data_IF_627322394624
#
_entry.id   IF_627322394624
#
_cell.length_a   1.000
_cell.length_b   1.000
_cell.length_c   1.000
_cell.angle_alpha   90.00
_cell.angle_beta   90.00
_cell.angle_gamma   90.00
#
_symmetry.space_group_name_H-M   'P 1'
#
loop_
_entity.id
_entity.type
_entity.pdbx_description
1 polymer ?
#
# COMPACT_ATOMS: atom_id res chain seq x y z
N UNK A 1 -10.71 -43.08 4.52
CA UNK A 1 -9.06 -43.47 4.61
C UNK A 1 -8.60 -41.90 5.66
N UNK A 2 -9.23 -41.99 6.85
CA UNK A 2 -8.81 -40.20 7.30
C UNK A 2 -7.71 -40.48 8.47
N UNK A 3 -6.42 -40.66 8.10
CA UNK A 3 -5.78 -40.88 8.85
C UNK A 3 -5.43 -39.47 9.25
N UNK A 4 -5.77 -39.48 11.05
CA UNK A 4 -5.67 -37.89 11.82
C UNK A 4 -3.84 -37.61 11.11
N UNK A 5 -3.97 -36.41 10.76
CA UNK A 5 -2.68 -36.71 9.89
C UNK A 5 -1.24 -35.45 10.84
N UNK A 6 -0.24 -36.30 11.11
CA UNK A 6 1.06 -36.03 11.67
C UNK A 6 1.33 -34.54 11.07
N UNK A 7 1.53 -33.73 11.83
CA UNK A 7 1.89 -32.23 11.46
C UNK A 7 3.05 -32.56 10.05
N UNK A 8 2.32 -31.75 8.97
CA UNK A 8 3.50 -31.93 7.23
C UNK A 8 3.77 -30.27 7.29
N UNK A 9 5.10 -30.74 6.47
CA UNK A 9 5.76 -29.26 6.09
C UNK A 9 5.20 -28.97 4.66
N UNK A 10 4.85 -27.82 4.69
CA UNK A 10 4.33 -27.60 3.02
C UNK A 10 5.47 -27.32 2.17
N UNK A 11 6.04 -27.72 1.03
CA UNK A 11 6.50 -26.84 -0.14
C UNK A 11 6.00 -25.60 0.12
N UNK A 12 7.48 -24.26 -0.27
CA UNK A 12 7.09 -22.99 -0.89
C UNK A 12 6.05 -22.65 -1.90
N UNK A 13 5.87 -23.61 -2.66
CA UNK A 13 5.17 -23.18 -3.72
C UNK A 13 3.92 -23.56 -3.47
N UNK A 14 3.39 -24.67 -3.16
CA UNK A 14 1.82 -25.38 -2.18
C UNK A 14 1.55 -24.08 -1.43
N UNK A 15 2.65 -22.97 -0.55
CA UNK A 15 2.04 -22.41 0.35
C UNK A 15 1.50 -20.90 -0.40
N UNK A 16 2.24 -20.64 -1.06
CA UNK A 16 2.06 -19.58 -2.44
C UNK A 16 0.62 -20.13 -3.12
N UNK A 17 0.45 -20.77 -3.80
CA UNK A 17 -0.85 -21.46 -4.17
C UNK A 17 -1.85 -21.64 -3.23
N UNK A 18 -1.85 -22.15 -2.51
CA UNK A 18 -3.09 -22.09 -1.19
C UNK A 18 -3.17 -20.83 -1.19
N UNK A 19 -2.41 -20.02 -0.62
CA UNK A 19 -2.63 -18.37 0.00
C UNK A 19 -3.38 -18.12 -1.05
N UNK A 20 -2.82 -18.23 -2.57
CA UNK A 20 -3.46 -17.18 -3.53
C UNK A 20 -5.30 -17.89 -4.14
N UNK A 21 -5.37 -19.23 -3.84
CA UNK A 21 -6.62 -20.20 -3.69
C UNK A 21 -7.46 -19.38 -2.78
N UNK A 22 -6.94 -19.25 -1.77
CA UNK A 22 -7.96 -18.90 -0.57
C UNK A 22 -8.29 -17.50 -0.60
N UNK A 23 -7.58 -16.72 -1.31
CA UNK A 23 -7.67 -15.34 -1.70
C UNK A 23 -8.77 -14.99 -2.68
N UNK A 24 -8.79 -15.95 -3.61
CA UNK A 24 -9.41 -15.53 -4.84
C UNK A 24 -11.04 -16.49 -4.52
N UNK A 25 -10.94 -17.30 -3.81
CA UNK A 25 -12.38 -18.14 -3.31
C UNK A 25 -11.97 -18.80 -1.92
N UNK A 26 -12.34 -18.09 -0.84
CA UNK A 26 -12.61 -18.58 0.36
C UNK A 26 -13.45 -19.99 0.84
N UNK A 27 -14.31 -20.31 -0.53
CA UNK A 27 -15.52 -21.12 -0.22
C UNK A 27 -14.84 -22.76 -0.70
N UNK A 28 -14.66 -22.05 -1.93
CA UNK A 28 -13.56 -22.76 -2.86
C UNK A 28 -12.74 -23.93 -2.27
N UNK A 29 -11.80 -23.19 -1.54
CA UNK A 29 -10.46 -23.78 -0.80
C UNK A 29 -11.22 -24.19 0.24
N UNK A 30 -12.02 -23.80 0.82
CA UNK A 30 -12.36 -24.60 1.67
C UNK A 30 -13.36 -26.49 1.48
N UNK A 31 -14.01 -26.51 0.61
CA UNK A 31 -14.49 -27.45 -0.16
C UNK A 31 -13.67 -28.19 -0.39
N UNK A 32 -12.41 -27.86 -1.40
CA UNK A 32 -11.24 -28.14 -1.68
C UNK A 32 -10.16 -29.09 -0.50
N UNK A 33 -10.23 -28.52 0.29
CA UNK A 33 -9.51 -28.49 1.57
C UNK A 33 -9.81 -29.68 2.52
N UNK A 34 -11.89 -30.30 2.30
CA UNK A 34 -12.02 -31.43 2.92
C UNK A 34 -11.30 -32.39 1.98
N UNK A 35 -11.23 -32.27 0.79
CA UNK A 35 -11.16 -33.37 -0.19
C UNK A 35 -9.51 -33.62 -0.68
N UNK A 36 -8.88 -32.63 -0.28
CA UNK A 36 -7.37 -32.88 -0.49
C UNK A 36 -6.73 -32.05 0.36
N UNK A 37 -5.16 -32.71 0.83
CA UNK A 37 -4.07 -32.57 2.01
C UNK A 37 -3.88 -31.14 1.80
N UNK A 38 -4.86 -30.43 1.70
CA UNK A 38 -4.24 -28.38 2.02
C UNK A 38 -3.69 -28.31 3.52
N UNK A 39 -3.31 -27.27 3.74
CA UNK A 39 -3.32 -26.40 4.92
C UNK A 39 -4.48 -25.95 5.10
N UNK A 40 -4.24 -25.87 6.96
CA UNK A 40 -5.72 -25.62 7.56
C UNK A 40 -5.46 -24.00 7.28
N UNK A 41 -6.84 -23.24 7.34
CA UNK A 41 -7.00 -21.93 7.11
C UNK A 41 -6.24 -21.20 8.88
N UNK A 42 -6.34 -21.72 9.38
CA UNK A 42 -4.92 -21.68 10.91
C UNK A 42 -3.88 -21.32 10.11
N UNK A 43 -3.38 -21.71 9.29
CA UNK A 43 -2.05 -21.93 9.16
C UNK A 43 -1.09 -21.29 8.18
N UNK A 44 -2.40 -20.70 6.97
CA UNK A 44 -2.74 -19.15 6.14
C UNK A 44 -2.76 -18.40 7.09
N UNK A 45 -3.55 -17.97 7.57
CA UNK A 45 -3.63 -16.97 8.79
C UNK A 45 -2.24 -16.73 9.47
N UNK A 46 -1.92 -17.74 10.08
CA UNK A 46 -0.38 -17.77 10.50
C UNK A 46 0.94 -17.20 9.84
N UNK A 47 0.73 -17.99 8.76
CA UNK A 47 1.78 -17.72 7.71
C UNK A 47 1.62 -15.69 7.24
N UNK A 48 0.72 -15.73 7.27
CA UNK A 48 0.19 -14.39 6.60
C UNK A 48 0.65 -13.19 8.05
N UNK A 49 0.40 -13.57 9.24
CA UNK A 49 0.92 -13.01 10.57
C UNK A 49 2.23 -12.20 10.62
N UNK A 50 2.76 -13.34 9.83
CA UNK A 50 4.60 -13.01 9.72
C UNK A 50 4.46 -11.82 8.70
N UNK A 51 3.63 -11.31 8.07
CA UNK A 51 4.11 -10.39 7.22
C UNK A 51 3.87 -8.83 7.94
N UNK A 52 4.28 -8.23 8.78
CA UNK A 52 4.10 -7.23 9.10
C UNK A 52 3.97 -5.77 8.34
N UNK A 53 2.61 -5.41 8.95
CA UNK A 53 1.90 -4.62 8.68
C UNK A 53 1.62 -2.93 9.38
N UNK A 54 1.99 -1.91 9.19
CA UNK A 54 2.12 -1.28 10.16
C UNK A 54 1.86 0.70 9.20
N UNK A 55 1.55 1.39 9.62
CA UNK A 55 0.97 2.33 9.13
C UNK A 55 2.63 3.35 9.09
N UNK A 56 2.30 4.17 8.03
CA UNK A 56 3.49 5.00 7.40
C UNK A 56 4.22 4.30 6.20
N UNK A 57 5.19 3.84 5.69
CA UNK A 57 6.38 3.18 4.89
C UNK A 57 6.12 2.02 5.26
N UNK A 58 5.11 1.07 4.50
CA UNK A 58 5.42 -0.19 4.84
C UNK A 58 6.98 -1.04 4.61
N UNK A 59 7.11 -2.14 6.10
CA UNK A 59 8.19 -2.85 6.29
C UNK A 59 8.38 -3.37 5.43
N UNK A 60 9.67 -3.19 5.02
CA UNK A 60 10.40 -4.18 3.83
C UNK A 60 9.52 -4.21 2.35
N UNK A 61 8.99 -3.33 2.26
CA UNK A 61 8.40 -3.00 1.01
C UNK A 61 9.54 -2.46 0.24
N UNK A 62 10.77 -1.76 -0.09
CA UNK A 62 11.95 -1.69 -0.37
C UNK A 62 12.59 -2.90 -1.16
N UNK A 63 12.78 -3.55 -0.30
CA UNK A 63 13.61 -5.00 -0.65
C UNK A 63 12.81 -5.67 -1.56
N UNK A 64 11.75 -5.88 -1.01
CA UNK A 64 10.15 -6.40 -2.17
C UNK A 64 10.73 -5.81 -3.34
N UNK A 65 10.26 -4.29 -3.60
CA UNK A 65 10.46 -3.98 -4.45
C UNK A 65 12.09 -3.99 -5.39
N UNK A 66 13.05 -3.47 -4.93
CA UNK A 66 13.98 -3.46 -5.20
C UNK A 66 14.49 -5.37 -6.09
N UNK A 67 13.98 -6.26 -5.12
CA UNK A 67 14.21 -7.76 -5.71
C UNK A 67 12.90 -7.77 -7.34
N UNK A 68 11.98 -7.07 -7.07
CA UNK A 68 10.83 -7.14 -8.61
C UNK A 68 11.66 -6.52 -9.27
N UNK A 69 12.37 -5.55 -9.32
CA UNK A 69 12.69 -4.53 -10.21
C UNK A 69 14.43 -4.67 -10.23
N UNK A 70 15.20 -5.68 -10.29
CA UNK A 70 16.27 -6.16 -10.47
C UNK A 70 16.46 -6.44 -11.87
N UNK A 71 15.64 -7.14 -12.16
CA UNK A 71 15.24 -7.01 -13.94
C UNK A 71 14.93 -6.11 -15.10
N UNK A 72 14.35 -5.09 -14.12
CA UNK A 72 13.73 -4.28 -15.12
C UNK A 72 15.09 -3.03 -15.73
N UNK A 73 14.53 -2.78 -16.95
CA UNK A 73 15.33 -1.45 -17.58
C UNK A 73 15.29 -0.36 -17.22
N UNK A 74 15.69 0.81 -18.03
CA UNK A 74 15.87 2.15 -17.49
C UNK A 74 14.39 2.86 -17.38
N UNK A 75 13.53 2.23 -18.60
CA UNK A 75 12.41 2.85 -18.87
C UNK A 75 11.17 2.09 -17.90
N UNK A 76 11.71 1.28 -17.38
CA UNK A 76 10.67 0.76 -16.50
C UNK A 76 10.98 0.92 -14.74
N UNK A 77 12.11 1.53 -14.44
CA UNK A 77 12.17 2.17 -13.52
C UNK A 77 11.66 3.80 -13.16
N UNK A 78 11.09 4.16 -14.10
CA UNK A 78 10.53 5.30 -14.20
C UNK A 78 8.61 5.08 -13.66
N UNK A 79 8.44 5.83 -12.41
CA UNK A 79 7.32 5.14 -11.72
C UNK A 79 6.43 6.39 -11.11
N UNK A 80 5.64 6.55 -10.94
CA UNK A 80 4.21 7.69 -10.45
C UNK A 80 4.00 7.27 -9.44
N UNK A 81 3.91 8.38 -8.42
CA UNK A 81 3.02 7.78 -6.96
C UNK A 81 1.81 7.81 -7.18
N UNK A 82 0.83 7.72 -6.68
CA UNK A 82 -0.62 7.93 -6.73
C UNK A 82 -0.76 7.76 -5.11
N UNK A 83 -1.47 8.55 -5.03
CA UNK A 83 -2.14 8.69 -2.87
C UNK A 83 -4.16 8.98 -3.30
N UNK A 84 -4.67 8.52 -2.25
CA UNK A 84 -5.67 9.14 -2.11
C UNK A 84 -6.18 8.28 -1.12
N UNK A 85 -7.51 9.14 -0.33
CA UNK A 85 -8.18 8.55 1.00
C UNK A 85 -9.76 8.06 1.32
N UNK A 86 -9.63 7.17 1.80
CA UNK A 86 -10.88 6.35 2.16
C UNK A 86 -11.58 6.58 2.84
N UNK A 87 -12.63 6.41 3.10
CA UNK A 87 -13.49 6.16 4.45
C UNK A 87 -13.47 4.98 4.92
N UNK A 88 -13.14 5.05 6.22
CA UNK A 88 -12.99 3.74 7.23
C UNK A 88 -14.40 3.47 8.30
N UNK A 89 -14.44 2.91 8.43
CA UNK A 89 -16.20 2.20 9.45
C UNK A 89 -14.65 2.62 10.90
N UNK A 90 -15.12 3.35 11.56
CA UNK A 90 -15.01 3.99 13.22
C UNK A 90 -14.70 2.98 13.95
N UNK A 91 -13.98 2.09 14.10
CA UNK A 91 -14.27 0.71 15.34
C UNK A 91 -12.47 0.69 16.32
N UNK A 92 -12.48 0.19 17.54
CA UNK A 92 -11.48 -0.12 18.24
C UNK A 92 -11.28 -1.56 18.39
N UNK A 93 -10.65 -2.58 17.93
CA UNK A 93 -10.55 -3.79 18.37
C UNK A 93 -9.27 -4.06 18.78
N UNK A 94 -9.12 -4.89 19.76
CA UNK A 94 -7.75 -5.11 20.66
C UNK A 94 -6.67 -6.25 19.96
N UNK A 95 -5.58 -6.03 19.80
CA UNK A 95 -4.79 -7.11 18.82
C UNK A 95 -4.20 -7.65 20.29
N UNK A 96 -4.43 -8.93 20.37
CA UNK A 96 -3.93 -9.80 21.68
C UNK A 96 -2.43 -9.98 21.18
N UNK A 97 -2.15 -10.27 19.68
CA UNK A 97 -0.73 -10.50 19.40
C UNK A 97 -0.02 -9.49 19.71
N UNK A 98 0.01 -8.06 19.12
CA UNK A 98 0.76 -6.99 19.59
C UNK A 98 0.46 -6.21 20.94
N UNK A 99 -0.59 -6.83 21.73
CA UNK A 99 -0.80 -6.14 23.27
C UNK A 99 -1.50 -4.38 22.52
N UNK A 100 -1.93 -4.41 21.72
CA UNK A 100 -2.67 -2.50 20.77
C UNK A 100 -3.95 -2.95 20.64
N UNK A 101 -4.44 -1.80 21.24
CA UNK A 101 -5.76 -1.26 20.66
C UNK A 101 -5.58 -0.91 19.08
N UNK A 102 -6.06 -1.27 18.02
CA UNK A 102 -6.21 -0.54 16.79
C UNK A 102 -7.53 0.32 16.64
N UNK A 103 -6.97 1.32 15.62
CA UNK A 103 -8.18 2.23 14.96
C UNK A 103 -8.11 3.42 15.63
N UNK A 104 -6.79 3.75 16.46
CA UNK A 104 -6.24 5.02 16.75
C UNK A 104 -5.75 5.32 15.34
N UNK A 105 -6.02 6.70 15.52
CA UNK A 105 -5.03 7.67 14.15
C UNK A 105 -3.41 7.37 14.45
N UNK A 106 -2.73 7.40 13.35
CA UNK A 106 -1.32 6.93 13.31
C UNK A 106 -0.93 7.23 12.04
N UNK A 107 0.30 7.85 11.32
CA UNK A 107 1.16 7.98 10.38
C UNK A 107 1.91 7.54 10.41
N UNK A 108 2.55 5.92 10.94
CA UNK A 108 3.54 5.92 11.18
C UNK A 108 4.71 6.48 12.46
N UNK A 109 4.47 7.94 12.76
CA UNK A 109 5.57 8.64 13.65
C UNK A 109 4.89 8.79 14.71
N UNK A 110 3.65 9.39 14.99
CA UNK A 110 2.54 10.00 15.70
C UNK A 110 1.36 8.62 16.23
N UNK A 111 1.41 8.59 17.11
CA UNK A 111 -0.09 8.04 16.77
C UNK A 111 -0.95 8.64 18.02
N UNK A 112 -1.89 9.05 18.23
CA UNK A 112 -2.91 9.99 18.67
C UNK A 112 -3.83 9.02 18.89
N UNK A 113 -4.93 9.79 20.31
CA UNK A 113 -6.25 8.84 20.93
C UNK A 113 -7.22 8.98 20.22
N UNK A 114 -7.15 9.95 18.97
CA UNK A 114 -8.47 10.35 18.37
C UNK A 114 -8.50 9.12 17.11
N UNK A 115 -10.28 8.38 17.33
CA UNK A 115 -10.43 7.35 16.23
C UNK A 115 -10.15 7.79 14.99
N UNK A 116 -9.61 6.54 14.11
CA UNK A 116 -9.46 6.88 12.63
C UNK A 116 -10.99 6.32 11.84
N UNK A 117 -10.99 7.58 10.88
CA UNK A 117 -12.10 7.63 10.02
C UNK A 117 -11.69 7.28 8.34
N UNK A 118 -10.64 7.95 8.37
CA UNK A 118 -9.67 7.43 6.88
C UNK A 118 -8.87 6.85 7.05
N UNK A 119 -8.08 6.31 5.65
CA UNK A 119 -7.16 5.66 5.90
C UNK A 119 -6.30 6.34 4.07
N UNK A 120 -5.33 7.18 4.46
CA UNK A 120 -4.73 7.05 3.04
C UNK A 120 -3.89 6.04 2.33
N UNK A 121 -3.70 6.48 1.17
CA UNK A 121 -2.97 4.97 0.97
C UNK A 121 -2.29 5.59 -0.18
N UNK A 122 -0.72 5.28 -0.83
CA UNK A 122 0.30 5.87 -1.19
C UNK A 122 0.59 4.05 -2.36
N UNK A 123 0.41 4.74 -3.67
CA UNK A 123 0.83 3.36 -4.63
C UNK A 123 1.41 4.02 -5.66
N UNK A 124 2.78 3.30 -5.80
CA UNK A 124 3.77 3.57 -6.84
C UNK A 124 3.58 2.58 -8.33
N UNK A 125 2.96 3.03 -9.02
CA UNK A 125 2.79 2.58 -10.65
C UNK A 125 4.32 3.20 -11.92
N UNK A 126 4.44 1.98 -12.62
CA UNK A 126 5.13 2.01 -13.34
C UNK A 126 4.25 2.49 -14.83
N UNK A 127 4.96 3.89 -15.24
CA UNK A 127 4.80 4.08 -16.60
C UNK A 127 4.82 3.58 -17.69
N UNK A 128 5.17 2.45 -17.97
CA UNK A 128 5.47 1.65 -18.94
C UNK A 128 4.81 0.39 -19.18
N UNK A 129 4.50 0.07 -17.61
CA UNK A 129 4.08 -1.41 -17.68
C UNK A 129 2.94 -1.44 -16.68
N UNK A 130 1.89 -1.99 -16.70
CA UNK A 130 0.69 -2.61 -15.79
C UNK A 130 1.48 -3.23 -14.36
N UNK A 131 1.90 -2.63 -13.70
CA UNK A 131 2.27 -2.86 -12.20
C UNK A 131 2.27 -1.69 -11.25
N UNK A 132 1.23 -1.94 -10.29
CA UNK A 132 0.81 -1.42 -8.60
C UNK A 132 1.18 -2.13 -7.94
N UNK A 133 2.25 -0.80 -6.72
CA UNK A 133 2.20 -1.87 -5.64
C UNK A 133 1.96 -0.61 -4.76
N UNK A 134 1.24 -0.82 -3.34
CA UNK A 134 1.11 -0.28 -2.20
C UNK A 134 2.67 -0.14 -1.60
N UNK A 135 2.64 1.52 -1.11
CA UNK A 135 4.07 1.39 -0.85
C UNK A 135 4.14 1.81 0.44
N UNK A 136 2.88 2.41 1.05
CA UNK A 136 2.88 3.60 2.52
C UNK A 136 1.39 3.54 2.52
N UNK A 137 0.56 3.62 3.78
CA UNK A 137 -0.52 4.17 4.36
C UNK A 137 -0.57 4.53 5.32
N UNK A 138 -1.38 5.89 5.62
CA UNK A 138 -1.36 5.92 6.87
C UNK A 138 -3.19 5.82 7.45
N UNK A 139 -3.75 5.84 8.82
CA UNK A 139 -4.91 6.05 9.32
C UNK A 139 -5.43 7.82 10.02
N UNK A 140 -6.10 8.19 9.57
CA UNK A 140 -6.31 9.24 10.58
C UNK A 140 -7.20 10.29 10.45
N UNK A 141 -7.78 11.49 10.69
CA UNK A 141 -9.03 11.69 11.51
C UNK A 141 -9.17 12.60 10.39
N UNK A 142 -10.89 12.81 9.37
CA UNK A 142 -11.45 13.93 8.82
C UNK A 142 -10.07 13.92 7.61
N UNK A 143 -8.73 14.33 7.67
CA UNK A 143 -8.69 14.07 7.06
C UNK A 143 -6.28 14.52 6.98
N UNK A 144 -5.67 13.71 6.30
CA UNK A 144 -3.84 13.72 6.57
C UNK A 144 -3.56 15.15 6.41
N UNK A 145 -2.69 15.86 7.02
CA UNK A 145 -2.42 16.96 7.25
C UNK A 145 -1.23 16.92 6.14
N UNK A 146 -1.28 17.99 5.32
CA UNK A 146 -0.38 17.89 4.37
C UNK A 146 1.07 18.14 4.55
N UNK A 147 1.27 18.58 6.17
CA UNK A 147 2.91 18.58 6.58
C UNK A 147 3.03 16.90 6.67
N UNK A 148 2.18 15.80 7.21
CA UNK A 148 2.32 14.80 7.31
C UNK A 148 2.30 14.10 5.97
N UNK A 149 1.69 13.74 4.76
CA UNK A 149 1.57 13.78 3.40
C UNK A 149 3.22 14.27 2.81
N UNK A 150 3.56 15.39 3.15
CA UNK A 150 4.68 16.17 2.53
C UNK A 150 6.37 15.04 2.78
N UNK A 151 6.16 14.86 4.47
CA UNK A 151 7.17 13.97 4.62
C UNK A 151 7.38 12.73 4.36
N UNK A 152 6.07 11.95 3.92
CA UNK A 152 6.01 10.54 3.62
C UNK A 152 6.28 10.73 2.56
N UNK A 153 5.53 11.25 1.46
CA UNK A 153 6.20 11.61 0.10
C UNK A 153 7.41 11.94 -0.15
N UNK A 154 8.11 12.90 0.40
CA UNK A 154 9.59 12.78 0.64
C UNK A 154 10.36 12.17 0.89
N UNK A 155 10.25 11.07 1.89
CA UNK A 155 10.89 10.37 2.32
C UNK A 155 10.61 9.04 1.81
N UNK A 156 9.56 8.48 0.85
CA UNK A 156 9.06 7.37 -0.09
C UNK A 156 9.97 7.85 -1.87
N UNK A 157 9.66 9.13 -1.71
CA UNK A 157 11.16 9.39 -3.17
C UNK A 157 12.61 9.57 -3.08
N UNK A 158 13.03 9.64 -1.60
CA UNK A 158 15.03 9.08 -1.25
C UNK A 158 14.77 7.65 -1.37
N UNK A 159 13.79 7.04 -0.46
CA UNK A 159 14.10 5.76 -0.25
C UNK A 159 13.77 5.03 -1.69
N UNK A 160 12.93 5.60 -2.66
CA UNK A 160 13.01 4.54 -4.25
C UNK A 160 14.17 4.90 -5.29
N UNK A 161 14.16 6.32 -5.01
CA UNK A 161 15.64 6.51 -5.37
C UNK A 161 17.10 5.84 -5.40
N UNK A 162 17.01 5.34 -3.80
CA UNK A 162 18.37 4.65 -3.05
C UNK A 162 18.40 3.04 -4.14
N UNK A 163 17.12 2.65 -4.53
CA UNK A 163 16.94 1.55 -5.65
C UNK A 163 16.45 1.62 -6.41
N UNK A 164 17.62 2.61 -7.37
CA UNK A 164 17.21 2.66 -8.42
C UNK A 164 15.42 3.07 -9.34
N UNK A 165 14.92 3.39 -8.58
CA UNK A 165 13.32 3.97 -8.88
C UNK A 165 13.04 5.21 -9.17
N UNK A 166 13.04 6.09 -10.07
CA UNK A 166 13.24 7.52 -10.81
C UNK A 166 11.38 7.56 -10.17
N UNK A 167 10.95 8.51 -9.44
CA UNK A 167 9.43 8.43 -8.89
C UNK A 167 9.66 10.59 -10.24
N UNK A 168 8.72 10.24 -11.54
CA UNK A 168 8.49 11.53 -12.36
C UNK A 168 7.48 12.45 -11.71
N UNK A 169 6.44 11.61 -11.85
CA UNK A 169 5.10 12.31 -11.46
C UNK A 169 4.06 11.68 -10.10
N UNK A 170 3.57 12.51 -9.25
CA UNK A 170 3.03 12.25 -8.17
C UNK A 170 1.54 12.51 -8.70
N UNK A 171 0.36 11.77 -8.31
CA UNK A 171 -0.86 12.26 -8.43
C UNK A 171 -2.07 11.83 -7.48
N UNK A 172 -2.57 13.35 -7.14
CA UNK A 172 -3.31 13.21 -6.31
C UNK A 172 -5.12 13.50 -6.47
N UNK A 173 -6.02 13.51 -6.04
CA UNK A 173 -7.40 13.68 -6.14
C UNK A 173 -7.38 15.54 -5.84
N UNK A 174 -8.14 16.48 -5.44
CA UNK A 174 -8.51 17.61 -5.57
C UNK A 174 -8.91 18.15 -4.06
N UNK A 175 -8.67 17.36 -2.87
CA UNK A 175 -8.36 17.62 -1.24
C UNK A 175 -8.21 18.75 -1.03
N UNK A 176 -9.04 19.96 -0.19
CA UNK A 176 -8.21 21.08 0.34
C UNK A 176 -6.60 20.62 0.74
N UNK A 177 -6.72 19.47 1.34
CA UNK A 177 -5.36 19.03 2.22
C UNK A 177 -3.81 18.83 0.61
N UNK A 178 -4.76 18.25 -0.26
CA UNK A 178 -3.94 18.27 -1.39
C UNK A 178 -3.55 19.51 -2.21
N UNK A 179 -4.22 20.59 -2.07
CA UNK A 179 -3.99 21.52 -2.43
C UNK A 179 -3.14 22.53 -1.79
N UNK A 180 -3.21 22.43 -0.40
CA UNK A 180 -2.49 22.67 0.88
C UNK A 180 -0.87 22.23 0.39
N UNK A 181 -0.86 21.22 0.06
CA UNK A 181 0.16 20.32 -0.31
C UNK A 181 0.97 20.57 -1.52
N UNK A 182 0.13 20.90 -2.87
CA UNK A 182 0.97 21.23 -3.68
C UNK A 182 1.17 22.75 -3.55
N UNK A 183 0.81 23.26 -3.19
CA UNK A 183 1.49 24.98 -2.60
C UNK A 183 2.95 24.50 -2.10
N UNK A 184 2.58 23.60 -0.80
CA UNK A 184 4.26 23.59 -0.03
C UNK A 184 5.33 22.73 -0.83
N UNK A 185 4.76 22.24 -2.21
CA UNK A 185 6.03 21.99 -3.16
C UNK A 185 6.15 22.84 -4.06
N UNK A 186 5.58 23.78 -4.16
CA UNK A 186 5.88 24.74 -4.77
C UNK A 186 5.33 24.61 -6.45
N UNK A 187 4.23 24.00 -6.51
CA UNK A 187 3.39 23.45 -7.70
C UNK A 187 2.80 24.89 -8.41
N UNK A 188 2.89 25.33 -9.21
CA UNK A 188 2.63 26.52 -9.90
C UNK A 188 2.08 26.10 -11.55
N UNK A 189 0.52 26.56 -12.03
CA UNK A 189 0.25 25.98 -12.89
C UNK A 189 1.23 27.29 -14.22
N UNK A 190 2.42 27.04 -14.94
CA UNK A 190 3.21 27.57 -15.61
C UNK A 190 1.56 27.90 -16.87
N UNK A 191 1.24 28.84 -17.02
CA UNK A 191 0.02 29.69 -17.96
C UNK A 191 -0.46 29.17 -19.11
N UNK A 192 0.60 28.49 -19.70
CA UNK A 192 0.77 27.82 -21.31
C UNK A 192 0.77 26.65 -21.51
N UNK A 193 0.93 25.84 -20.25
CA UNK A 193 0.89 24.27 -21.15
C UNK A 193 -0.42 23.39 -20.66
N UNK A 194 -1.33 24.03 -20.09
CA UNK A 194 -2.45 22.68 -19.50
C UNK A 194 -3.82 23.30 -20.33
N UNK A 195 -3.59 24.18 -21.34
CA UNK A 195 -5.10 24.63 -21.72
C UNK A 195 -5.96 23.54 -22.42
N UNK A 196 -5.43 22.05 -22.82
CA UNK A 196 -5.53 20.94 -23.59
C UNK A 196 -6.42 20.08 -23.02
N UNK A 197 -5.64 19.74 -21.83
CA UNK A 197 -5.81 18.53 -20.72
C UNK A 197 -6.90 18.86 -19.72
N UNK A 198 -6.96 20.17 -19.41
CA UNK A 198 -8.13 20.41 -18.58
C UNK A 198 -9.24 20.30 -18.68
N UNK A 199 -9.82 20.32 -19.79
CA UNK A 199 -11.39 19.96 -20.13
C UNK A 199 -11.81 18.84 -19.83
N UNK A 200 -11.34 17.63 -19.19
CA UNK A 200 -11.99 16.11 -18.88
C UNK A 200 -11.39 15.47 -17.86
N UNK A 201 -10.75 16.01 -16.82
CA UNK A 201 -10.52 15.21 -15.71
C UNK A 201 -9.78 15.18 -14.34
N UNK A 202 -10.63 14.78 -13.58
CA UNK A 202 -10.49 15.21 -11.75
C UNK A 202 -9.32 14.99 -11.29
N UNK A 203 -7.69 14.96 -12.08
CA UNK A 203 -6.97 14.86 -11.14
C UNK A 203 -6.15 15.89 -11.38
N UNK A 204 -4.82 15.81 -10.25
CA UNK A 204 -3.46 16.86 -9.86
C UNK A 204 -2.73 15.82 -10.62
N UNK A 205 -1.80 16.27 -11.34
CA UNK A 205 -0.67 15.12 -12.04
C UNK A 205 0.53 16.56 -11.98
N UNK A 206 1.59 16.40 -10.83
CA UNK A 206 2.90 17.00 -10.55
C UNK A 206 3.95 16.43 -11.41
N UNK A 207 4.72 16.92 -12.01
CA UNK A 207 5.86 16.78 -12.83
C UNK A 207 6.99 17.10 -11.90
N UNK A 208 7.43 16.34 -11.25
CA UNK A 208 9.03 16.52 -10.65
C UNK A 208 10.20 16.59 -11.48
N UNK A 209 10.64 17.85 -11.89
CA UNK A 209 11.45 17.62 -12.74
C UNK A 209 12.98 17.23 -12.55
#
# INVERSE_FOLDING_TARGET
>A
LTSKGRGKRFPLWLKKFTLHLNFCGPQAYQFLSAHFTLPSRRSLRRWLCNIKMTPGIIPGIMSSISTKTQSWNERDRVCTLVFDEMVLKKNLAYDVTQDVVQGFTDDGIKRTSTIADRALVVLLSVISKRWVQPVAYTVGHTSTPSTVLRNLLTSLIEQLKDIRITVKTVISDQGASNVSLANQLGVWVPYEVFKDVLQSTTLLAYTLY
#
